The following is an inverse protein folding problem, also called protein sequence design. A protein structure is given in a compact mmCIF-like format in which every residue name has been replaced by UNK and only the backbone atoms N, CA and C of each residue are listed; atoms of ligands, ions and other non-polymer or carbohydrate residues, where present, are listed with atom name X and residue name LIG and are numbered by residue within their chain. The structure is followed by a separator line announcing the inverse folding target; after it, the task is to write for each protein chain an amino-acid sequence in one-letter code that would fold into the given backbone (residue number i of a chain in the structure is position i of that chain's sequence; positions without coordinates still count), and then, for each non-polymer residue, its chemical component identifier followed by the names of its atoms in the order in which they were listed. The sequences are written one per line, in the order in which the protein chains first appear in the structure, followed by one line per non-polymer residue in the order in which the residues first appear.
data_IF_198161670010
#
_entry.id   IF_198161670010
#
_cell.length_a   1.000
_cell.length_b   1.000
_cell.length_c   1.000
_cell.angle_alpha   90.00
_cell.angle_beta   90.00
_cell.angle_gamma   90.00
#
_symmetry.space_group_name_H-M   'P 1'
#
loop_
_entity.id
_entity.type
_entity.pdbx_description
1 polymer ?
#
# COMPACT_ATOMS: atom_id res chain seq x y z
N UNK A 1 29.33 -27.38 -28.07
CA UNK A 1 28.84 -26.18 -28.69
C UNK A 1 28.01 -26.12 -27.45
N UNK A 2 27.91 -24.72 -26.60
CA UNK A 2 26.88 -24.67 -26.14
C UNK A 2 26.13 -23.34 -26.72
N UNK A 3 24.63 -23.75 -26.79
CA UNK A 3 23.65 -23.27 -27.09
C UNK A 3 23.41 -21.89 -26.19
N UNK A 4 22.99 -20.96 -26.82
CA UNK A 4 22.45 -19.67 -25.91
C UNK A 4 21.32 -19.34 -26.28
N UNK A 5 20.04 -19.06 -25.11
CA UNK A 5 19.15 -18.82 -25.20
C UNK A 5 19.02 -17.27 -25.79
N UNK A 6 17.92 -17.30 -26.98
CA UNK A 6 17.74 -15.70 -27.54
C UNK A 6 17.06 -14.80 -26.50
N UNK A 7 17.79 -13.85 -26.87
CA UNK A 7 16.68 -12.31 -25.43
C UNK A 7 15.47 -12.20 -26.99
N UNK A 8 14.32 -12.21 -26.11
CA UNK A 8 13.10 -11.31 -26.94
C UNK A 8 13.30 -9.62 -27.23
N UNK A 9 13.71 -9.80 -28.55
CA UNK A 9 13.21 -7.75 -28.65
C UNK A 9 11.56 -7.69 -28.13
N UNK A 10 11.76 -6.32 -27.63
CA UNK A 10 10.53 -5.30 -26.94
C UNK A 10 10.33 -4.41 -28.25
N UNK A 11 9.18 -4.99 -28.55
CA UNK A 11 8.41 -4.26 -30.06
C UNK A 11 7.57 -3.17 -29.39
N UNK A 12 8.65 -1.51 -29.29
CA UNK A 12 8.23 -0.01 -28.66
C UNK A 12 6.89 -0.12 -30.13
N UNK A 13 5.80 0.11 -30.24
CA UNK A 13 4.91 0.52 -30.61
C UNK A 13 3.63 1.78 -30.10
N UNK A 14 4.46 3.02 -30.23
CA UNK A 14 3.84 4.10 -30.02
C UNK A 14 2.93 4.99 -31.55
N UNK A 15 1.55 5.00 -31.05
CA UNK A 15 0.74 5.17 -32.22
C UNK A 15 1.00 6.77 -32.48
N UNK A 16 1.70 7.36 -33.46
CA UNK A 16 1.81 8.24 -34.29
C UNK A 16 0.34 9.01 -34.78
N UNK A 17 0.39 10.20 -34.13
CA UNK A 17 -0.41 11.46 -34.80
C UNK A 17 -0.27 11.84 -35.87
N UNK A 18 -1.10 11.99 -36.78
CA UNK A 18 -1.87 12.56 -38.35
C UNK A 18 -2.76 13.29 -38.64
N UNK A 19 -2.02 14.38 -38.26
CA UNK A 19 -2.64 15.47 -38.30
C UNK A 19 -3.45 15.64 -40.26
N UNK A 20 -4.74 16.36 -40.57
CA UNK A 20 -5.08 16.94 -41.59
C UNK A 20 -6.00 18.50 -41.29
N UNK A 21 -5.50 19.35 -42.26
CA UNK A 21 -5.28 21.02 -42.24
C UNK A 21 -6.68 21.26 -43.23
N UNK A 22 -7.26 21.72 -42.91
CA UNK A 22 -8.23 21.82 -43.98
C UNK A 22 -8.31 23.36 -43.45
N UNK A 23 -8.15 24.41 -44.01
CA UNK A 23 -8.58 25.89 -43.69
C UNK A 23 -9.41 26.63 -44.78
N UNK A 24 -10.66 27.78 -44.15
CA UNK A 24 -11.03 28.43 -44.82
C UNK A 24 -12.98 28.24 -45.19
N UNK A 25 -13.77 29.33 -45.02
CA UNK A 25 -13.42 30.59 -43.90
C UNK A 25 -14.42 31.06 -43.20
N UNK A 26 -14.22 32.14 -42.44
CA UNK A 26 -15.28 33.09 -41.75
C UNK A 26 -17.28 32.76 -42.38
N UNK A 27 -18.15 33.14 -41.80
CA UNK A 27 -19.18 33.88 -41.75
C UNK A 27 -20.18 33.73 -40.46
N UNK A 28 -19.94 34.98 -40.32
CA UNK A 28 -20.83 35.96 -38.96
C UNK A 28 -21.97 35.54 -38.86
N UNK A 29 -22.81 34.96 -37.76
CA UNK A 29 -24.02 35.16 -36.97
C UNK A 29 -24.14 34.07 -35.95
N UNK A 30 -24.18 34.56 -34.89
CA UNK A 30 -25.18 34.85 -33.52
C UNK A 30 -26.57 34.31 -33.76
N UNK A 31 -26.42 33.20 -32.71
CA UNK A 31 -27.79 33.63 -31.43
C UNK A 31 -27.32 32.86 -29.98
N UNK A 32 -27.53 33.75 -28.93
CA UNK A 32 -27.04 33.40 -27.68
C UNK A 32 -28.04 32.31 -27.42
N UNK A 33 -27.50 31.09 -26.42
CA UNK A 33 -28.20 30.79 -25.68
C UNK A 33 -27.34 31.08 -24.00
N UNK A 34 -27.60 31.80 -23.16
CA UNK A 34 -27.89 31.96 -22.04
C UNK A 34 -28.47 30.58 -21.26
N UNK A 35 -27.68 29.87 -20.92
CA UNK A 35 -27.40 28.40 -20.79
C UNK A 35 -26.05 28.37 -19.85
N UNK A 36 -25.68 29.59 -18.54
CA UNK A 36 -25.17 28.61 -17.79
C UNK A 36 -25.93 27.70 -16.63
N UNK A 37 -25.89 26.70 -17.10
CA UNK A 37 -26.58 25.66 -16.50
C UNK A 37 -25.03 25.36 -15.10
N UNK A 38 -25.23 26.01 -14.23
CA UNK A 38 -24.08 25.31 -12.54
C UNK A 38 -24.35 24.02 -13.28
N UNK A 39 -23.06 23.72 -13.78
CA UNK A 39 -22.36 22.50 -13.27
C UNK A 39 -21.88 21.92 -11.99
N UNK A 40 -23.48 21.56 -11.66
CA UNK A 40 -23.32 20.86 -10.78
C UNK A 40 -21.93 19.82 -10.45
N UNK A 41 -20.92 20.71 -9.88
CA UNK A 41 -20.23 18.91 -9.13
C UNK A 41 -20.57 17.91 -8.92
N UNK A 42 -20.41 16.75 -9.18
CA UNK A 42 -20.65 15.51 -9.05
C UNK A 42 -20.56 15.28 -7.04
N UNK A 43 -21.87 15.40 -6.97
CA UNK A 43 -21.77 15.33 -4.90
C UNK A 43 -22.13 13.89 -4.55
N UNK A 44 -20.59 14.08 -3.89
CA UNK A 44 -20.26 12.78 -3.74
C UNK A 44 -21.20 12.25 -2.16
N UNK A 45 -22.03 11.06 -2.79
CA UNK A 45 -22.84 10.79 -1.90
C UNK A 45 -22.64 10.68 -0.59
N UNK A 46 -23.54 10.82 0.45
CA UNK A 46 -24.08 11.25 1.37
C UNK A 46 -23.21 9.90 2.26
N UNK A 47 -23.03 8.88 1.47
CA UNK A 47 -22.71 7.68 2.49
C UNK A 47 -21.34 7.37 2.19
N UNK A 48 -20.43 7.93 1.21
CA UNK A 48 -19.49 8.30 0.35
C UNK A 48 -18.47 9.25 0.58
N UNK A 49 -18.90 10.72 1.27
CA UNK A 49 -18.48 11.58 2.18
C UNK A 49 -17.62 11.55 3.52
N UNK A 50 -17.93 10.12 4.38
CA UNK A 50 -17.42 9.98 5.15
C UNK A 50 -15.62 9.00 4.73
N UNK A 51 -15.32 9.04 3.56
CA UNK A 51 -14.07 8.22 3.31
C UNK A 51 -13.07 9.29 2.21
N UNK A 52 -13.96 10.34 2.28
CA UNK A 52 -12.62 11.73 2.06
C UNK A 52 -11.60 11.75 2.74
N UNK A 53 -10.94 10.69 3.45
CA UNK A 53 -9.04 11.24 4.27
C UNK A 53 -8.49 11.50 3.36
N UNK A 54 -8.67 10.97 1.50
CA UNK A 54 -7.48 11.47 1.04
C UNK A 54 -7.35 12.85 0.28
N UNK A 55 -8.87 13.75 0.51
CA UNK A 55 -9.08 15.14 -0.38
C UNK A 55 -8.01 16.12 0.40
N UNK A 56 -7.22 15.87 1.68
CA UNK A 56 -6.30 16.94 2.34
C UNK A 56 -5.33 16.64 1.84
N UNK A 57 -4.64 15.21 0.64
CA UNK A 57 -3.67 15.09 0.27
C UNK A 57 -3.68 16.47 -0.95
N UNK A 58 -2.53 17.42 -1.60
CA UNK A 58 -1.99 17.70 -2.53
C UNK A 58 -1.29 16.90 -3.30
N UNK A 59 -0.82 17.46 -4.66
CA UNK A 59 -0.22 16.94 -5.79
C UNK A 59 1.33 16.43 -4.95
N UNK A 60 2.01 17.27 -4.20
CA UNK A 60 2.92 17.51 -3.44
C UNK A 60 3.42 15.90 -2.38
N UNK A 61 1.96 16.29 -1.47
CA UNK A 61 1.68 15.19 -0.61
C UNK A 61 2.20 13.71 -1.29
N UNK A 62 1.21 13.45 -2.52
CA UNK A 62 1.20 12.14 -3.52
C UNK A 62 2.50 11.68 -3.67
N UNK A 63 3.32 12.75 -4.63
CA UNK A 63 4.53 12.47 -4.89
C UNK A 63 5.41 12.08 -4.28
N UNK A 64 5.56 12.72 -2.74
CA UNK A 64 5.98 11.90 -1.41
C UNK A 64 5.95 10.58 -1.24
N UNK A 65 4.29 10.18 -0.80
CA UNK A 65 3.86 9.15 -0.90
C UNK A 65 4.46 8.07 -1.54
N UNK A 66 4.16 8.27 -2.91
CA UNK A 66 4.64 7.67 -3.97
C UNK A 66 6.13 6.79 -4.04
N UNK A 67 6.70 7.83 -3.41
CA UNK A 67 8.31 7.77 -3.30
C UNK A 67 8.48 6.98 -2.46
N UNK A 68 8.00 7.09 -1.18
CA UNK A 68 8.02 6.60 0.08
C UNK A 68 7.62 5.30 0.17
N UNK A 69 6.31 4.94 -0.64
CA UNK A 69 5.80 3.57 -0.63
C UNK A 69 6.78 2.55 -1.61
N UNK A 70 7.14 3.22 -2.61
CA UNK A 70 8.46 2.93 -3.58
C UNK A 70 9.58 2.04 -2.60
N UNK A 71 10.36 3.30 -1.56
CA UNK A 71 11.29 3.09 -1.61
C UNK A 71 11.53 1.98 0.04
N UNK A 72 10.53 2.26 0.75
CA UNK A 72 9.98 1.85 1.69
C UNK A 72 9.12 0.00 1.98
N UNK A 73 8.17 -0.13 0.54
CA UNK A 73 7.56 -1.11 1.00
C UNK A 73 7.12 -1.89 -0.43
N UNK A 74 7.15 -2.96 -0.56
CA UNK A 74 6.32 -3.74 -1.93
C UNK A 74 4.83 -3.11 -2.59
N UNK A 75 4.03 -2.00 -1.56
CA UNK A 75 2.74 -1.71 -2.17
C UNK A 75 2.89 -0.34 -2.96
N UNK A 76 1.87 -0.62 -4.11
CA UNK A 76 2.07 1.24 -4.91
C UNK A 76 1.00 1.94 -4.18
N UNK A 77 1.25 3.03 -4.33
CA UNK A 77 0.22 4.11 -4.34
C UNK A 77 -1.35 3.93 -4.35
N UNK A 78 -1.17 3.30 -5.40
CA UNK A 78 -2.73 2.54 -5.82
C UNK A 78 -3.11 1.67 -4.79
N UNK A 79 -2.40 0.67 -5.03
CA UNK A 79 -2.81 -0.56 -4.10
C UNK A 79 -3.17 -0.22 -2.74
N UNK A 80 -1.87 1.03 -2.09
CA UNK A 80 -2.69 1.16 -0.68
C UNK A 80 -3.85 2.33 -0.76
N UNK A 81 -3.88 3.12 -1.08
CA UNK A 81 -5.04 4.11 -0.98
C UNK A 81 -6.54 3.25 -1.34
N UNK A 82 -6.65 2.54 -2.15
CA UNK A 82 -7.89 1.27 -2.62
C UNK A 82 -7.78 0.09 -1.25
N UNK A 83 -6.94 0.26 -0.82
CA UNK A 83 -7.15 -1.06 -0.02
C UNK A 83 -6.98 -0.42 1.68
N UNK A 84 -6.98 0.93 2.13
CA UNK A 84 -7.06 1.64 3.11
C UNK A 84 -8.66 2.03 2.73
N UNK A 85 -9.31 2.34 1.25
CA UNK A 85 -11.02 2.95 1.41
C UNK A 85 -11.67 1.17 1.18
N UNK A 86 -10.94 0.16 1.06
CA UNK A 86 -11.93 -0.82 1.59
C UNK A 86 -12.00 -1.12 2.97
N UNK A 87 -10.89 -0.79 3.52
CA UNK A 87 -10.17 -0.95 4.99
C UNK A 87 -11.63 -0.55 5.76
N UNK A 88 -12.58 0.45 5.29
CA UNK A 88 -13.66 1.11 6.20
C UNK A 88 -14.71 0.35 5.95
N UNK A 89 -14.49 0.06 4.74
CA UNK A 89 -16.41 -1.19 4.40
C UNK A 89 -16.40 -2.12 5.01
N UNK A 90 -16.91 -2.74 6.28
CA UNK A 90 -16.79 -4.39 6.68
C UNK A 90 -18.05 -4.59 6.04
N UNK A 91 -18.04 -4.54 4.93
CA UNK A 91 -19.65 -5.11 4.16
C UNK A 91 -18.98 -6.38 3.16
N UNK A 92 -19.92 -7.48 3.09
CA UNK A 92 -19.41 -8.76 2.19
C UNK A 92 -20.01 -8.45 0.66
N UNK A 93 -20.67 -7.29 0.98
CA UNK A 93 -21.41 -7.23 -0.83
C UNK A 93 -20.75 -6.24 -1.79
N UNK A 94 -21.09 -6.55 -3.09
CA UNK A 94 -20.38 -6.18 -3.77
C UNK A 94 -20.57 -4.76 -4.65
N UNK A 95 -21.45 -3.65 -4.05
CA UNK A 95 -21.85 -2.63 -3.75
C UNK A 95 -21.06 -1.32 -3.84
N UNK A 96 -19.98 -1.95 -2.33
CA UNK A 96 -19.17 -0.92 -2.02
C UNK A 96 -18.19 -1.04 -3.23
N UNK A 97 -17.61 -2.29 -3.89
CA UNK A 97 -16.60 -1.68 -4.45
C UNK A 97 -16.87 -0.92 -5.76
N UNK A 98 -17.96 -0.53 -6.03
CA UNK A 98 -18.70 -0.24 -7.35
C UNK A 98 -18.73 1.23 -6.87
N UNK A 99 -19.49 1.98 -5.39
CA UNK A 99 -19.09 3.59 -5.35
C UNK A 99 -17.95 3.35 -4.59
N UNK A 100 -16.48 2.72 -4.19
CA UNK A 100 -15.48 3.19 -4.60
C UNK A 100 -14.66 3.25 -5.55
N UNK A 101 -15.00 2.46 -6.72
CA UNK A 101 -14.39 2.52 -8.03
C UNK A 101 -15.23 3.84 -8.70
N UNK A 102 -16.27 4.16 -9.02
CA UNK A 102 -17.04 5.27 -9.65
C UNK A 102 -16.66 6.75 -9.16
N UNK A 103 -16.35 6.79 -7.48
CA UNK A 103 -15.97 8.27 -6.91
C UNK A 103 -14.49 8.44 -6.65
N UNK A 104 -13.67 7.38 -7.21
CA UNK A 104 -12.25 7.19 -6.92
C UNK A 104 -11.62 8.74 -6.93
N UNK A 105 -11.84 9.39 -8.00
CA UNK A 105 -11.31 10.65 -8.35
C UNK A 105 -11.47 11.52 -7.19
N UNK A 106 -12.66 11.87 -6.64
CA UNK A 106 -13.24 12.13 -5.40
C UNK A 106 -12.89 12.13 -4.43
N UNK A 107 -12.75 10.46 -4.28
CA UNK A 107 -11.98 10.10 -3.01
C UNK A 107 -10.57 10.23 -2.43
N UNK A 108 -9.73 10.14 -3.58
CA UNK A 108 -8.17 9.98 -3.71
C UNK A 108 -8.06 11.21 -5.17
N UNK A 109 -7.58 12.31 -4.68
CA UNK A 109 -7.27 13.28 -5.85
C UNK A 109 -6.72 12.77 -6.90
N UNK A 110 -5.45 12.30 -6.98
CA UNK A 110 -4.50 11.36 -7.42
C UNK A 110 -4.98 10.61 -8.36
N UNK A 111 -6.16 9.85 -8.31
CA UNK A 111 -6.91 9.07 -9.58
C UNK A 111 -7.80 9.45 -9.95
N UNK A 112 -7.09 10.13 -11.25
CA UNK A 112 -7.85 10.85 -11.71
C UNK A 112 -8.97 10.18 -12.60
N UNK A 113 -9.17 8.75 -12.78
CA UNK A 113 -10.14 8.31 -13.64
C UNK A 113 -10.41 7.52 -12.51
N UNK A 114 -12.01 6.67 -12.82
CA UNK A 114 -13.02 5.75 -12.01
C UNK A 114 -12.32 4.46 -12.45
N UNK A 115 -12.51 3.39 -11.71
CA UNK A 115 -12.48 1.90 -11.56
C UNK A 115 -13.44 1.36 -11.66
N UNK A 116 -13.69 0.25 -12.17
CA UNK A 116 -14.36 -0.98 -12.01
C UNK A 116 -14.54 -1.50 -10.62
N UNK A 117 -15.64 -1.79 -10.39
CA UNK A 117 -15.32 -3.06 -9.20
C UNK A 117 -14.59 -4.04 -9.38
N UNK A 118 -14.19 -4.63 -10.75
CA UNK A 118 -12.99 -5.57 -10.40
C UNK A 118 -12.10 -5.48 -10.35
N UNK A 119 -11.54 -3.89 -10.60
CA UNK A 119 -10.34 -3.54 -10.76
C UNK A 119 -9.83 -2.76 -9.55
N UNK A 120 -10.74 -2.37 -8.20
CA UNK A 120 -11.07 -1.84 -7.28
C UNK A 120 -10.73 -3.44 -6.35
N UNK A 121 -11.44 -4.53 -6.64
CA UNK A 121 -10.81 -5.91 -6.06
C UNK A 121 -9.55 -6.41 -6.25
N UNK A 122 -9.18 -6.14 -7.28
CA UNK A 122 -7.53 -6.49 -8.12
C UNK A 122 -7.06 -6.03 -6.75
N UNK A 123 -6.89 -4.79 -7.38
CA UNK A 123 -5.98 -3.66 -5.98
C UNK A 123 -6.17 -4.10 -4.83
N UNK A 124 -7.11 -4.82 -3.99
CA UNK A 124 -7.45 -5.03 -2.88
C UNK A 124 -6.95 -6.65 -2.69
N UNK A 125 -6.98 -7.24 -3.51
CA UNK A 125 -6.21 -9.01 -3.39
C UNK A 125 -4.90 -8.75 -3.50
N UNK A 126 -4.59 -7.86 -4.66
CA UNK A 126 -3.06 -7.53 -4.15
C UNK A 126 -2.11 -6.90 -3.30
N UNK A 127 -2.79 -5.96 -2.70
CA UNK A 127 -2.76 -5.87 -1.42
C UNK A 127 -2.31 -6.64 -0.57
N UNK A 128 -3.34 -7.74 -0.46
CA UNK A 128 -3.57 -8.42 0.78
C UNK A 128 -2.45 -9.71 0.48
N UNK A 129 -2.11 -9.90 -0.88
CA UNK A 129 -1.35 -10.75 -1.07
C UNK A 129 -0.07 -10.66 -0.55
N UNK A 130 0.97 -8.91 -1.37
CA UNK A 130 1.70 -8.39 -0.74
C UNK A 130 2.15 -8.73 0.77
N UNK A 131 1.03 -8.44 1.50
CA UNK A 131 1.25 -8.35 2.81
C UNK A 131 1.02 -9.96 3.40
N UNK A 132 0.50 -11.22 2.95
CA UNK A 132 0.95 -12.47 3.25
C UNK A 132 2.03 -12.74 3.21
N UNK A 133 2.61 -12.49 2.02
CA UNK A 133 3.97 -12.65 1.88
C UNK A 133 5.04 -12.41 2.47
N UNK A 134 4.91 -10.78 2.52
CA UNK A 134 5.79 -10.24 3.26
C UNK A 134 6.11 -10.59 5.02
N UNK A 135 4.64 -11.35 5.40
CA UNK A 135 3.95 -11.49 6.83
C UNK A 135 4.82 -12.88 6.92
N UNK A 136 4.68 -14.12 5.73
CA UNK A 136 5.54 -15.03 5.85
C UNK A 136 6.61 -15.10 5.66
N UNK A 137 6.83 -14.44 5.03
CA UNK A 137 8.53 -14.14 5.38
C UNK A 137 9.35 -13.69 6.44
N UNK A 138 8.55 -12.46 6.81
CA UNK A 138 8.98 -11.82 8.31
C UNK A 138 9.11 -13.17 9.09
N UNK A 139 7.74 -13.70 9.57
CA UNK A 139 7.90 -14.76 10.44
C UNK A 139 8.84 -16.12 10.27
N UNK A 140 8.69 -16.45 9.29
CA UNK A 140 10.04 -17.52 8.32
C UNK A 140 11.09 -17.21 9.06
N UNK A 141 12.01 -15.71 9.13
CA UNK A 141 12.86 -15.23 9.58
C UNK A 141 13.10 -14.78 11.16
N UNK A 142 11.80 -14.68 11.51
CA UNK A 142 11.82 -14.39 13.07
C UNK A 142 12.06 -16.07 13.76
N UNK A 143 11.96 -17.06 13.20
CA UNK A 143 11.35 -18.33 13.72
C UNK A 143 11.99 -19.25 13.89
N UNK A 144 13.00 -19.26 12.40
CA UNK A 144 14.58 -19.73 12.12
C UNK A 144 15.72 -19.30 12.66
N UNK A 145 15.55 -18.28 13.33
CA UNK A 145 16.87 -17.55 14.17
C UNK A 145 17.49 -16.80 13.71
N UNK A 146 17.51 -16.60 12.20
CA UNK A 146 17.60 -15.62 11.22
C UNK A 146 18.09 -14.38 11.90
N UNK A 147 17.47 -13.90 13.25
CA UNK A 147 17.29 -12.46 13.90
C UNK A 147 18.01 -12.94 14.84
N UNK A 148 18.99 -12.36 16.00
CA UNK A 148 18.95 -12.51 17.22
C UNK A 148 17.76 -11.56 17.86
N UNK A 149 17.98 -11.36 19.36
CA UNK A 149 17.13 -10.41 20.29
C UNK A 149 17.30 -9.17 18.99
N UNK A 150 17.85 -8.48 19.25
CA UNK A 150 18.30 -7.27 19.19
C UNK A 150 18.07 -6.69 17.66
N UNK A 151 18.51 -7.64 16.95
CA UNK A 151 18.05 -7.41 15.33
C UNK A 151 16.46 -7.39 14.90
N UNK A 152 16.01 -8.26 16.04
CA UNK A 152 14.62 -8.37 15.77
C UNK A 152 14.26 -6.67 16.28
N UNK A 153 14.48 -6.39 17.40
CA UNK A 153 14.14 -5.43 17.85
C UNK A 153 14.61 -4.07 17.05
N UNK A 154 15.32 -4.18 16.54
CA UNK A 154 15.97 -2.54 15.51
C UNK A 154 15.23 -2.91 14.46
N UNK A 155 14.80 -4.27 13.43
CA UNK A 155 13.58 -4.45 12.32
C UNK A 155 12.43 -3.73 12.71
N UNK A 156 11.80 -4.31 14.64
CA UNK A 156 10.58 -3.71 14.49
C UNK A 156 10.26 -2.45 14.69
N UNK A 157 11.95 -1.88 15.07
CA UNK A 157 11.18 -0.11 15.60
C UNK A 157 11.65 0.70 13.74
N UNK A 158 12.24 -0.41 12.86
CA UNK A 158 12.46 1.00 11.11
C UNK A 158 10.80 0.53 10.76
N UNK A 159 10.48 -0.99 10.84
CA UNK A 159 8.67 -1.13 10.51
C UNK A 159 7.90 -0.57 10.81
N UNK A 160 7.51 -0.17 12.51
CA UNK A 160 6.69 0.70 12.95
C UNK A 160 7.41 2.32 12.54
N UNK A 161 8.43 2.35 12.28
CA UNK A 161 8.29 4.08 12.14
C UNK A 161 8.01 4.14 10.32
N UNK A 162 8.43 3.00 9.46
CA UNK A 162 7.48 3.18 8.11
C UNK A 162 6.28 3.16 8.25
N UNK A 163 5.62 2.56 9.20
CA UNK A 163 4.05 2.25 9.68
C UNK A 163 3.33 3.62 10.04
N UNK A 164 3.97 3.98 10.79
CA UNK A 164 3.62 5.28 11.76
C UNK A 164 3.76 6.68 10.65
N UNK A 165 4.46 6.59 9.45
CA UNK A 165 4.70 7.53 8.41
C UNK A 165 3.40 7.48 7.75
N UNK A 166 3.21 6.40 7.24
CA UNK A 166 1.99 5.92 6.10
C UNK A 166 0.64 6.47 7.40
N UNK A 167 0.49 6.00 8.46
CA UNK A 167 -0.52 6.71 8.91
C UNK A 167 -0.57 8.03 8.98
N UNK A 168 0.06 8.55 9.48
CA UNK A 168 0.40 10.27 9.96
C UNK A 168 -0.10 11.10 8.43
N UNK A 169 0.48 10.26 7.53
CA UNK A 169 -0.11 11.06 5.98
C UNK A 169 -1.58 10.53 5.59
N UNK A 170 -2.08 9.65 6.12
CA UNK A 170 -3.13 9.32 5.96
C UNK A 170 -4.42 10.56 6.59
N UNK A 171 -3.60 11.44 7.71
CA UNK A 171 -4.19 12.59 8.69
C UNK A 171 -4.57 11.79 9.52
N UNK A 172 -3.67 10.92 10.17
CA UNK A 172 -4.02 10.26 11.75
C UNK A 172 -2.88 11.32 12.49
N UNK A 173 -3.85 11.85 13.06
CA UNK A 173 -3.00 12.47 14.47
C UNK A 173 -2.76 11.60 15.90
N UNK A 174 -1.64 11.36 15.88
CA UNK A 174 -1.38 10.21 17.00
C UNK A 174 -1.02 11.04 18.11
N UNK A 175 -0.92 10.83 19.27
CA UNK A 175 -0.40 11.60 20.51
C UNK A 175 1.04 11.27 20.76
N UNK A 176 1.83 11.64 20.95
CA UNK A 176 3.27 10.93 20.95
C UNK A 176 3.34 10.03 22.27
N UNK A 177 2.30 10.02 23.01
CA UNK A 177 2.51 8.80 24.23
C UNK A 177 1.20 7.87 23.57
N UNK A 178 0.39 8.34 22.90
CA UNK A 178 0.00 6.85 21.90
C UNK A 178 1.20 6.35 20.98
N UNK A 179 2.18 6.92 20.36
CA UNK A 179 2.81 6.32 19.55
C UNK A 179 3.76 5.23 20.52
N UNK A 180 4.30 5.99 21.69
CA UNK A 180 4.75 4.84 22.53
C UNK A 180 4.04 4.23 23.06
N UNK A 181 3.20 3.89 23.09
CA UNK A 181 2.39 3.08 23.52
C UNK A 181 2.19 1.77 22.88
N UNK A 182 1.65 2.26 21.35
CA UNK A 182 1.80 1.49 20.45
C UNK A 182 2.99 0.57 20.28
N UNK A 183 4.43 1.48 20.06
CA UNK A 183 5.73 0.69 20.03
C UNK A 183 6.12 -0.14 21.16
N UNK A 184 5.72 0.09 22.71
CA UNK A 184 6.06 -0.93 23.88
C UNK A 184 5.28 -2.31 23.10
N UNK A 185 3.85 -1.98 23.24
CA UNK A 185 3.47 -3.12 23.10
C UNK A 185 3.80 -3.79 21.78
N UNK A 186 3.98 -3.39 20.92
CA UNK A 186 4.38 -4.11 19.80
C UNK A 186 6.10 -4.75 20.10
N UNK A 187 6.84 -4.09 20.36
CA UNK A 187 8.18 -4.82 20.92
C UNK A 187 7.69 -5.88 22.12
N UNK A 188 6.58 -5.62 22.84
CA UNK A 188 6.52 -6.82 23.90
C UNK A 188 5.69 -8.03 23.18
N UNK A 189 5.33 -7.50 21.74
CA UNK A 189 4.94 -9.21 21.32
C UNK A 189 5.88 -9.85 20.57
N UNK A 190 6.75 -9.25 19.75
CA UNK A 190 7.85 -9.66 19.13
C UNK A 190 8.99 -10.13 19.77
N UNK A 191 8.75 -10.06 21.32
CA UNK A 191 9.84 -10.90 22.22
C UNK A 191 9.20 -11.90 22.56
N UNK A 192 7.92 -12.18 22.36
CA UNK A 192 7.28 -13.19 23.05
C UNK A 192 7.29 -14.15 21.90
N UNK A 193 7.09 -13.55 20.24
CA UNK A 193 7.24 -14.28 19.53
C UNK A 193 8.57 -15.41 19.34
N UNK A 194 9.28 -14.27 19.67
CA UNK A 194 11.26 -14.97 19.89
C UNK A 194 11.49 -15.70 20.41
N UNK A 195 10.62 -15.97 21.73
CA UNK A 195 10.51 -16.66 22.74
C UNK A 195 9.98 -17.96 22.49
N UNK A 196 8.83 -17.65 22.10
CA UNK A 196 8.02 -18.83 21.43
C UNK A 196 8.89 -19.89 20.59
N UNK A 197 9.47 -19.05 19.51
CA UNK A 197 10.46 -19.56 18.51
C UNK A 197 11.67 -20.35 19.15
N UNK A 198 12.63 -19.49 20.45
CA UNK A 198 13.49 -20.69 20.64
C UNK A 198 13.28 -21.72 21.78
N UNK A 199 12.03 -21.20 22.28
CA UNK A 199 11.14 -22.89 23.04
C UNK A 199 11.03 -24.28 22.18
N UNK A 200 10.56 -23.61 20.71
CA UNK A 200 10.40 -24.73 20.02
C UNK A 200 11.34 -25.11 19.02
N UNK A 201 12.59 -24.75 19.09
CA UNK A 201 14.01 -24.60 18.21
C UNK A 201 14.63 -25.53 19.35
N UNK A 202 14.44 -25.14 20.44
CA UNK A 202 15.05 -26.48 21.74
C UNK A 202 14.62 -27.59 22.13
N UNK A 203 13.10 -28.02 21.69
CA UNK A 203 12.35 -28.87 22.03
C UNK A 203 12.43 -29.32 20.63
N UNK A 204 13.01 -29.07 19.47
CA UNK A 204 13.53 -29.85 18.27
C UNK A 204 14.52 -30.64 18.25
N UNK A 205 15.54 -29.63 18.96
CA UNK A 205 16.73 -29.88 18.44
C UNK A 205 17.39 -30.49 19.89
N UNK A 206 17.17 -30.82 20.85
CA UNK A 206 16.88 -31.02 22.12
C UNK A 206 18.06 -30.57 22.66
N UNK A 207 18.74 -28.93 22.45
CA UNK A 207 19.42 -28.57 22.88
C UNK A 207 18.80 -26.97 22.89
N UNK A 208 19.63 -26.48 24.90
CA UNK A 208 19.33 -25.30 24.98
C UNK A 208 20.01 -24.45 24.32
N UNK A 209 19.64 -23.11 23.41
CA UNK A 209 19.88 -22.04 22.48
C UNK A 209 20.75 -21.86 23.40
N UNK A 210 20.80 -21.06 24.39
CA UNK A 210 22.09 -20.70 25.33
C UNK A 210 23.54 -21.42 25.61
N UNK A 211 23.37 -22.93 24.72
CA UNK A 211 24.66 -24.05 24.84
C UNK A 211 24.69 -24.54 23.37
N UNK A 212 26.19 -24.18 22.71
CA UNK A 212 26.44 -24.55 21.86
C UNK A 212 26.15 -26.11 21.21
N UNK A 213 25.94 -26.47 20.23
CA UNK A 213 25.25 -27.66 19.87
C UNK A 213 26.79 -28.92 19.83
N UNK A 214 27.82 -28.14 19.19
CA UNK A 214 28.84 -28.68 19.21
C UNK A 214 30.06 -29.16 20.17
N UNK A 215 29.71 -28.40 21.33
CA UNK A 215 30.70 -28.14 22.51
C UNK A 215 30.07 -28.39 23.59
N UNK A 216 28.57 -28.20 23.66
CA UNK A 216 28.03 -27.68 25.02
C UNK A 216 28.54 -26.82 26.43
N UNK A 217 29.33 -26.10 25.61
CA UNK A 217 29.32 -24.58 26.52
C UNK A 217 28.25 -23.43 25.98
N UNK A 218 28.43 -22.47 27.33
CA UNK A 218 27.22 -21.85 27.12
C UNK A 218 27.72 -20.86 25.66
N UNK A 219 26.46 -19.98 25.20
CA UNK A 219 27.21 -19.11 24.35
C UNK A 219 26.57 -17.67 24.54
N UNK A 220 27.52 -16.87 25.01
CA UNK A 220 27.83 -15.37 25.29
C UNK A 220 26.81 -14.39 23.98
#
# INVERSE_FOLDING_TARGET
MPNRPSDPETTDDEPRDAGANADGPNDDSGPDPAANADAEEPEIPADVRRYARFTKMDGAAYDRVNGFLRDRTYVTAREWAIARLCADFRTETGVEMTKIGENLPELVPFMTDTYSPQAVNQARSSFDDKVTKSGATFLYGAMSGFYTAEELDDLMYEVTEVAKFLLEVEGADLAVSEELDVEDRISEVMRDVRRSSEQLRAEETGHDHDVCPHCGEKLE
#
